data_IF_828069272029
#
_entry.id   IF_828069272029
#
_cell.length_a   1.000
_cell.length_b   1.000
_cell.length_c   1.000
_cell.angle_alpha   90.00
_cell.angle_beta   90.00
_cell.angle_gamma   90.00
#
_symmetry.space_group_name_H-M   'P 1'
#
loop_
_entity.id
_entity.type
_entity.pdbx_description
1 polymer ?
#
# COMPACT_ATOMS: atom_id res chain seq x y z
N UNK A 1 -5.74 4.21 20.57
CA UNK A 1 -5.91 5.69 19.20
C UNK A 1 -5.54 4.90 17.77
N UNK A 2 -6.04 5.39 17.06
CA UNK A 2 -5.49 5.24 15.52
C UNK A 2 -4.38 5.98 15.08
N UNK A 3 -3.60 5.36 14.46
CA UNK A 3 -2.33 6.14 13.89
C UNK A 3 -2.55 6.43 12.57
N UNK A 4 -2.53 7.09 11.89
CA UNK A 4 -2.67 7.56 10.60
C UNK A 4 -0.94 7.32 9.89
N UNK A 5 -0.38 6.36 8.91
CA UNK A 5 0.43 6.41 8.22
C UNK A 5 0.65 6.64 7.11
N UNK A 6 1.68 7.99 6.52
CA UNK A 6 1.94 8.51 5.30
C UNK A 6 3.31 8.87 5.09
N UNK A 7 4.11 7.78 4.89
CA UNK A 7 5.16 7.52 4.85
C UNK A 7 6.07 8.57 3.56
N UNK A 8 6.59 9.59 4.22
CA UNK A 8 7.45 10.47 2.87
C UNK A 8 8.02 9.99 1.56
N UNK A 9 8.66 8.90 1.66
CA UNK A 9 9.53 8.24 0.65
C UNK A 9 8.27 7.34 -0.16
N UNK A 10 7.05 7.50 -0.19
CA UNK A 10 6.07 7.02 -1.55
C UNK A 10 5.19 8.40 -1.47
N UNK A 11 4.78 8.97 -3.02
CA UNK A 11 3.80 8.97 -3.08
C UNK A 11 2.64 10.03 -1.90
N UNK A 12 2.40 10.73 -1.62
CA UNK A 12 1.33 10.90 -1.29
C UNK A 12 -0.48 10.62 -1.73
N UNK A 13 -1.37 9.84 -1.08
CA UNK A 13 -2.71 9.15 -1.34
C UNK A 13 -3.42 10.52 -2.06
N UNK A 14 -4.34 9.82 -3.43
CA UNK A 14 -4.71 10.33 -4.37
C UNK A 14 -6.06 11.22 -3.79
N UNK A 15 -6.67 10.59 -2.81
CA UNK A 15 -7.66 11.35 -2.03
C UNK A 15 -7.39 12.10 -0.56
N UNK A 16 -8.29 12.26 0.06
CA UNK A 16 -8.16 12.82 1.41
C UNK A 16 -8.31 11.52 2.54
N UNK A 17 -7.15 10.13 2.10
CA UNK A 17 -7.50 9.32 2.59
C UNK A 17 -5.71 9.21 3.19
N UNK A 18 -5.52 8.02 3.86
CA UNK A 18 -4.23 7.54 4.75
C UNK A 18 -3.65 6.06 3.86
N UNK A 19 -2.32 6.38 3.85
CA UNK A 19 -2.02 4.71 2.80
C UNK A 19 -2.08 3.53 4.06
N UNK A 20 -2.13 3.91 5.29
CA UNK A 20 -2.46 2.98 6.36
C UNK A 20 -2.92 3.43 7.20
N UNK A 21 -3.76 2.53 8.54
CA UNK A 21 -3.99 2.68 9.42
C UNK A 21 -3.04 1.77 10.82
N UNK A 22 -2.74 1.95 11.58
CA UNK A 22 -2.45 1.29 12.73
C UNK A 22 -3.35 1.28 13.92
N UNK A 23 -3.61 0.35 14.45
CA UNK A 23 -4.91 0.18 15.26
C UNK A 23 -4.08 -0.29 16.88
N UNK A 24 -4.61 -0.23 17.48
CA UNK A 24 -4.44 -0.48 19.11
C UNK A 24 -3.66 -1.97 18.90
N UNK A 25 -2.81 -2.52 19.67
CA UNK A 25 -2.39 -3.56 20.43
C UNK A 25 -3.64 -4.52 20.56
N UNK A 26 -4.55 -5.81 20.42
CA UNK A 26 -5.27 -6.35 20.47
C UNK A 26 -6.14 -6.08 19.70
N UNK A 27 -6.31 -4.95 18.87
CA UNK A 27 -7.32 -4.90 17.82
C UNK A 27 -7.04 -5.64 16.24
N UNK A 28 -7.49 -5.71 15.58
CA UNK A 28 -7.11 -6.47 14.44
C UNK A 28 -6.06 -6.01 13.65
N UNK A 29 -5.33 -6.55 12.70
CA UNK A 29 -4.35 -6.04 12.16
C UNK A 29 -4.24 -4.79 11.49
N UNK A 30 -3.12 -4.19 11.73
CA UNK A 30 -2.99 -3.20 10.31
C UNK A 30 -3.35 -3.08 8.93
N UNK A 31 -4.09 -2.44 8.52
CA UNK A 31 -4.85 -2.39 7.04
C UNK A 31 -4.14 -1.19 6.21
N UNK A 32 -3.67 -1.74 5.03
CA UNK A 32 -2.66 -0.86 4.27
C UNK A 32 -3.85 -0.61 2.43
N UNK A 33 -4.18 0.52 2.57
CA UNK A 33 -5.20 1.08 1.60
C UNK A 33 -4.55 0.42 -0.16
N UNK A 34 -5.29 0.61 -0.96
CA UNK A 34 -4.93 0.03 -2.11
C UNK A 34 -3.43 0.90 -2.77
N UNK A 35 -2.55 0.33 -3.32
CA UNK A 35 -1.40 1.07 -3.93
C UNK A 35 -1.15 0.38 -5.30
N UNK A 36 -0.59 1.75 -5.66
CA UNK A 36 -0.62 1.97 -7.24
C UNK A 36 0.79 1.92 -7.58
N UNK A 37 0.98 1.81 -8.84
CA UNK A 37 2.60 1.60 -9.35
C UNK A 37 2.88 3.20 -9.91
N UNK A 38 3.21 3.95 -8.10
CA UNK A 38 3.61 4.88 -9.52
C UNK A 38 4.84 5.55 -8.25
N UNK A 39 5.97 6.14 -8.58
CA UNK A 39 6.67 6.92 -7.86
C UNK A 39 6.39 8.24 -6.93
N UNK A 40 7.05 8.58 -5.69
CA UNK A 40 7.13 9.61 -5.71
C UNK A 40 7.18 11.31 -6.41
N UNK A 41 7.77 11.41 -7.17
CA UNK A 41 7.86 12.09 -8.27
C UNK A 41 6.51 12.05 -9.31
N UNK A 42 5.98 11.09 -9.20
CA UNK A 42 4.46 11.26 -9.73
C UNK A 42 4.59 10.16 -11.06
N UNK A 43 6.00 9.10 -11.11
CA UNK A 43 5.99 8.65 -12.57
C UNK A 43 5.19 7.23 -12.25
N UNK A 44 4.80 6.48 -13.47
CA UNK A 44 3.81 5.39 -13.72
C UNK A 44 4.61 4.60 -14.56
N UNK A 45 5.56 3.68 -14.47
CA UNK A 45 6.67 2.75 -15.58
C UNK A 45 5.05 1.81 -16.14
N UNK A 46 5.72 1.67 -17.19
CA UNK A 46 4.66 1.26 -18.17
C UNK A 46 5.52 -0.14 -18.24
N UNK A 47 6.02 -1.21 -17.28
CA UNK A 47 6.06 -2.58 -17.01
C UNK A 47 5.06 -2.52 -16.01
N UNK A 48 4.24 -3.98 -16.07
CA UNK A 48 3.85 -4.50 -14.67
C UNK A 48 4.84 -4.96 -13.50
N UNK A 49 5.45 -5.28 -13.53
CA UNK A 49 6.82 -5.65 -12.69
C UNK A 49 7.53 -4.65 -11.94
N UNK A 50 7.41 -3.29 -13.05
CA UNK A 50 8.53 -2.01 -12.46
C UNK A 50 6.84 -1.31 -11.61
N UNK A 51 5.88 -1.53 -11.51
CA UNK A 51 4.41 -1.03 -10.81
C UNK A 51 4.40 -1.67 -9.71
N UNK A 52 4.03 -3.37 -9.68
CA UNK A 52 4.44 -4.00 -8.46
C UNK A 52 5.44 -4.20 -7.90
N UNK A 53 6.73 -4.05 -7.83
CA UNK A 53 7.77 -3.35 -6.87
C UNK A 53 7.46 -1.98 -6.48
N UNK A 54 7.20 -0.72 -6.92
CA UNK A 54 6.56 0.03 -6.63
C UNK A 54 5.52 0.03 -5.63
N UNK A 55 4.33 -1.10 -5.84
CA UNK A 55 3.39 -1.36 -4.87
C UNK A 55 3.81 -2.00 -3.62
N UNK A 56 5.12 -2.97 -3.88
CA UNK A 56 5.31 -3.76 -2.76
C UNK A 56 6.25 -2.78 -1.69
N UNK A 57 7.64 -1.70 -2.50
CA UNK A 57 8.26 -0.81 -1.67
C UNK A 57 7.13 0.16 -0.79
N UNK A 58 5.79 0.28 -1.26
CA UNK A 58 4.73 0.93 -0.58
C UNK A 58 4.27 0.78 0.85
N UNK A 59 3.63 -0.97 0.81
CA UNK A 59 3.47 -1.65 1.50
C UNK A 59 4.62 -1.75 2.50
N UNK A 60 5.43 -1.90 2.42
CA UNK A 60 7.10 -2.00 3.36
C UNK A 60 7.27 -0.58 3.90
N UNK A 61 7.24 0.32 3.37
CA UNK A 61 7.04 1.59 3.90
C UNK A 61 6.26 1.84 4.76
N UNK A 62 5.12 1.03 4.97
CA UNK A 62 4.09 0.74 5.81
C UNK A 62 4.05 0.46 7.00
N UNK A 63 4.26 -1.26 6.63
CA UNK A 63 4.25 -2.30 7.25
C UNK A 63 5.52 -3.01 7.56
N UNK A 64 6.81 -2.73 8.15
CA UNK A 64 7.80 -2.97 7.98
C UNK A 64 7.82 -3.85 9.34
N UNK A 65 7.16 -3.73 10.48
CA UNK A 65 7.14 -4.31 12.03
C UNK A 65 5.62 -4.49 12.12
N UNK A 66 4.96 -4.95 12.44
CA UNK A 66 5.12 -6.45 11.79
C UNK A 66 4.70 -6.59 10.24
N UNK A 67 5.95 -7.09 9.61
CA UNK A 67 6.09 -7.39 7.96
C UNK A 67 4.35 -7.73 7.65
N UNK A 68 4.09 -7.43 6.70
CA UNK A 68 2.76 -8.44 5.99
C UNK A 68 3.23 -9.63 6.01
N UNK A 69 1.55 -10.19 6.74
CA UNK A 69 1.98 -11.87 6.22
C UNK A 69 1.65 -12.40 5.13
N UNK A 70 0.63 -11.05 4.06
CA UNK A 70 0.57 -11.72 2.79
C UNK A 70 0.26 -10.36 1.86
N UNK A 71 -0.23 -10.17 0.75
CA UNK A 71 -0.33 -9.30 0.02
C UNK A 71 -1.01 -9.92 -1.15
N UNK A 72 -2.27 -8.98 -1.23
CA UNK A 72 -3.39 -9.71 -2.34
C UNK A 72 -3.39 -8.23 -3.17
N UNK A 73 -3.49 -8.93 -4.42
CA UNK A 73 -3.68 -8.34 -5.95
C UNK A 73 -4.87 -8.54 -6.40
N UNK A 74 -5.75 -7.10 -6.66
CA UNK A 74 -7.14 -7.43 -7.12
C UNK A 74 -6.85 -6.46 -8.04
N UNK A 75 -7.32 -6.77 -9.50
CA UNK A 75 -8.11 -5.81 -10.40
C UNK A 75 -8.90 -5.88 -10.87
N UNK A 76 -10.22 -5.68 -10.88
CA UNK A 76 -11.33 -5.50 -11.57
C UNK A 76 -11.03 -4.10 -13.13
N UNK A 77 -10.03 -3.19 -13.07
CA UNK A 77 -9.53 -2.40 -13.36
C UNK A 77 -9.29 -0.85 -13.34
N UNK A 78 -9.23 0.06 -13.80
CA UNK A 78 -8.70 1.39 -13.49
C UNK A 78 -9.07 2.57 -14.16
N UNK A 79 -9.61 3.43 -13.54
CA UNK A 79 -10.20 4.68 -14.14
C UNK A 79 -9.26 5.45 -15.27
N UNK A 80 -7.56 4.65 -14.89
CA UNK A 80 -6.83 5.57 -15.81
C UNK A 80 -6.19 4.43 -16.49
N UNK A 81 -5.85 4.05 -17.75
CA UNK A 81 -4.97 2.81 -18.38
C UNK A 81 -3.58 2.79 -18.48
N UNK A 82 -3.10 3.57 -17.49
CA UNK A 82 -1.71 3.73 -17.30
C UNK A 82 -1.29 2.76 -15.63
N UNK A 83 -2.32 2.31 -15.16
CA UNK A 83 -2.17 1.66 -13.99
C UNK A 83 -2.92 0.37 -14.25
N UNK A 84 -1.82 -0.53 -13.87
CA UNK A 84 -2.20 -1.62 -14.44
C UNK A 84 -2.29 -3.09 -12.83
N UNK A 85 -1.64 -2.50 -12.12
CA UNK A 85 -1.79 -3.55 -10.71
C UNK A 85 -2.16 -2.78 -9.46
N UNK A 86 -3.03 -3.24 -8.47
CA UNK A 86 -2.72 -2.28 -7.34
C UNK A 86 -2.64 -3.62 -6.13
N UNK A 87 -2.13 -3.19 -5.49
CA UNK A 87 -1.60 -4.25 -4.19
C UNK A 87 -2.38 -3.57 -3.00
N UNK A 88 -3.04 -4.70 -2.15
CA UNK A 88 -3.88 -4.28 -0.67
C UNK A 88 -3.03 -4.92 0.10
N UNK A 89 -2.63 -4.91 1.63
CA UNK A 89 -1.83 -6.06 2.13
C UNK A 89 -2.41 -4.96 3.58
N UNK A 90 -2.36 -6.73 4.49
CA UNK A 90 -2.84 -6.93 5.36
C UNK A 90 -1.87 -7.74 6.73
N UNK A 91 -1.04 -6.80 7.64
CA UNK A 91 0.10 -7.69 8.52
C UNK A 91 -0.76 -7.86 9.45
N UNK A 92 -0.58 -9.42 9.93
CA UNK A 92 -1.06 -10.10 10.79
C UNK A 92 0.36 -10.84 11.75
N UNK A 93 0.22 -10.89 12.82
CA UNK A 93 0.62 -11.78 14.00
C UNK A 93 0.08 -12.84 14.06
N UNK A 94 0.65 -13.98 14.38
CA UNK A 94 0.28 -15.16 15.20
C UNK A 94 0.73 -14.88 16.59
N UNK A 95 -0.46 -14.44 17.24
CA UNK A 95 -0.44 -14.46 18.83
C UNK A 95 -1.10 -16.15 19.62
#
# INVERSE_FOLDING_TARGET
MLRHLVPPSIRRPFARDSHAVRIPPGARPPLVSGQLGVSVEDVIPESVEAQAALCQAAIYACLADPSPASTLMIVAGFTRPEFKVEFEALAATID
#
